data_IF_152731443679
#
_entry.id   IF_152731443679
#
_cell.length_a   1.000
_cell.length_b   1.000
_cell.length_c   1.000
_cell.angle_alpha   90.00
_cell.angle_beta   90.00
_cell.angle_gamma   90.00
#
_symmetry.space_group_name_H-M   'P 1'
#
loop_
_entity.id
_entity.type
_entity.pdbx_description
1 polymer ?
#
# COMPACT_ATOMS: atom_id res chain seq x y z
N UNK A 1 42.38 -1.04 49.19
CA UNK A 1 41.10 -1.17 50.29
C UNK A 1 40.24 -1.85 49.45
N UNK A 2 39.37 -2.65 49.57
CA UNK A 2 38.13 -3.24 50.54
C UNK A 2 36.86 -3.47 50.53
N UNK A 3 36.50 -4.99 50.12
CA UNK A 3 35.33 -5.43 51.17
C UNK A 3 33.95 -4.35 50.16
N UNK A 4 32.32 -5.48 50.13
CA UNK A 4 32.03 -6.47 50.07
C UNK A 4 30.93 -6.49 49.19
N UNK A 5 30.48 -7.82 48.66
CA UNK A 5 30.28 -8.86 48.84
C UNK A 5 28.67 -9.19 49.82
N UNK A 6 27.60 -10.09 49.11
CA UNK A 6 26.54 -10.59 49.61
C UNK A 6 24.84 -9.18 49.47
N UNK A 7 23.82 -9.46 48.98
CA UNK A 7 22.81 -10.39 48.59
C UNK A 7 21.74 -10.88 49.72
N UNK A 8 20.62 -10.92 48.88
CA UNK A 8 19.47 -11.38 49.75
C UNK A 8 18.74 -11.20 50.94
N UNK A 9 17.47 -11.16 50.98
CA UNK A 9 16.67 -11.34 50.83
C UNK A 9 14.80 -11.02 51.60
N UNK A 10 13.57 -11.18 50.80
CA UNK A 10 12.49 -11.06 51.53
C UNK A 10 11.99 -12.03 52.70
N UNK A 11 11.07 -12.10 53.41
CA UNK A 11 9.72 -11.00 53.20
C UNK A 11 9.50 -10.40 54.61
N UNK A 12 8.69 -10.10 55.53
CA UNK A 12 6.71 -10.25 55.26
C UNK A 12 6.09 -8.93 56.12
N UNK A 13 4.97 -8.68 56.11
CA UNK A 13 3.45 -9.67 55.83
C UNK A 13 2.26 -8.27 56.16
N UNK A 14 1.39 -8.47 55.15
CA UNK A 14 0.28 -8.09 55.70
C UNK A 14 -0.66 -7.35 56.24
N UNK A 15 -1.60 -5.97 55.61
CA UNK A 15 -2.76 -5.58 55.78
C UNK A 15 -3.27 -4.97 54.87
N UNK A 16 -4.20 -5.07 53.64
CA UNK A 16 -5.66 -5.27 53.45
C UNK A 16 -6.34 -3.38 54.32
N UNK A 17 -6.91 -3.20 53.09
CA UNK A 17 -7.74 -2.60 52.90
C UNK A 17 -8.02 -2.15 51.39
N UNK A 18 -9.27 -1.86 51.28
CA UNK A 18 -9.89 -2.06 49.72
C UNK A 18 -10.77 -0.87 49.34
N UNK A 19 -10.18 0.38 49.18
CA UNK A 19 -10.84 1.67 48.36
C UNK A 19 -10.69 1.46 47.34
N UNK A 20 -11.85 1.26 46.41
CA UNK A 20 -11.27 1.36 44.75
C UNK A 20 -11.86 2.83 44.31
N UNK A 21 -11.06 3.45 44.13
CA UNK A 21 -10.88 4.72 43.50
C UNK A 21 -11.19 4.77 42.12
N UNK A 22 -12.27 4.70 41.68
CA UNK A 22 -12.23 5.24 40.08
C UNK A 22 -12.07 5.99 39.38
N UNK A 23 -10.85 6.20 39.38
CA UNK A 23 -10.16 7.31 38.54
C UNK A 23 -10.04 7.06 37.33
N UNK A 24 -11.26 8.28 36.87
CA UNK A 24 -11.25 7.82 35.46
C UNK A 24 -10.10 8.14 34.75
N UNK A 25 -10.05 6.56 34.12
CA UNK A 25 -8.76 6.76 33.06
C UNK A 25 -9.05 7.92 31.72
N UNK A 26 -8.21 9.19 31.82
CA UNK A 26 -8.46 9.75 30.54
C UNK A 26 -7.51 9.10 29.32
N UNK A 27 -8.20 8.77 28.26
CA UNK A 27 -7.69 7.86 27.39
C UNK A 27 -6.92 9.12 26.44
N UNK A 28 -5.75 8.90 26.71
CA UNK A 28 -4.92 9.49 26.06
C UNK A 28 -5.19 9.07 24.84
N UNK A 29 -5.70 9.23 23.60
CA UNK A 29 -6.26 8.57 22.43
C UNK A 29 -4.79 9.01 22.01
N UNK A 30 -3.83 7.66 21.62
CA UNK A 30 -2.99 7.43 20.48
C UNK A 30 -3.30 7.45 19.58
N UNK A 31 -3.46 8.40 18.99
CA UNK A 31 -3.74 8.53 17.27
C UNK A 31 -2.41 7.83 16.56
N UNK A 32 -3.22 6.80 16.14
CA UNK A 32 -2.20 5.27 15.52
C UNK A 32 -2.48 6.06 14.37
N UNK A 33 -1.58 6.50 13.78
CA UNK A 33 -1.69 7.66 12.34
C UNK A 33 -1.13 6.12 11.35
N UNK A 34 -2.75 5.53 10.25
CA UNK A 34 -2.73 4.61 9.48
C UNK A 34 -2.12 5.38 8.24
N UNK A 35 -0.87 4.94 8.45
CA UNK A 35 -0.05 4.87 7.70
C UNK A 35 -0.37 4.13 6.10
N UNK A 36 -1.35 4.99 5.27
CA UNK A 36 -1.46 4.30 3.98
C UNK A 36 -0.57 4.44 2.93
N UNK A 37 -0.21 3.20 3.09
CA UNK A 37 1.18 2.52 2.17
C UNK A 37 0.85 2.33 0.58
N UNK A 38 0.63 3.60 -0.22
CA UNK A 38 -0.11 4.24 -1.44
C UNK A 38 1.71 3.25 -2.27
N UNK A 39 0.90 2.94 -3.25
CA UNK A 39 2.16 1.92 -4.17
C UNK A 39 2.90 3.01 -5.39
N UNK A 40 3.75 3.67 -5.53
CA UNK A 40 4.50 4.65 -6.00
C UNK A 40 5.11 3.89 -6.96
N UNK A 41 4.84 3.92 -8.48
CA UNK A 41 5.58 3.24 -9.40
C UNK A 41 6.48 4.27 -9.95
N UNK A 42 7.89 3.85 -10.61
CA UNK A 42 8.83 5.19 -11.58
C UNK A 42 9.32 4.81 -12.34
N UNK A 43 8.88 4.91 -13.24
CA UNK A 43 9.23 4.04 -14.87
C UNK A 43 10.87 4.38 -15.45
N UNK A 44 11.39 3.38 -15.56
CA UNK A 44 12.70 3.42 -16.01
C UNK A 44 12.95 4.34 -17.35
N UNK A 45 14.36 3.94 -17.82
CA UNK A 45 14.11 4.74 -19.31
C UNK A 45 13.60 3.34 -20.44
N UNK A 46 13.53 2.54 -20.06
CA UNK A 46 13.07 1.29 -21.07
C UNK A 46 11.31 1.73 -21.13
N UNK A 47 10.79 1.73 -20.13
CA UNK A 47 9.59 2.03 -19.50
C UNK A 47 8.93 3.47 -20.44
N UNK A 48 10.20 4.40 -20.15
CA UNK A 48 9.92 5.59 -21.25
C UNK A 48 9.68 5.93 -22.74
N UNK A 49 10.64 5.11 -23.02
CA UNK A 49 10.84 4.35 -24.61
C UNK A 49 10.08 3.39 -24.84
N UNK A 50 9.83 2.57 -24.30
CA UNK A 50 8.23 1.50 -24.77
C UNK A 50 7.16 2.95 -25.15
N UNK A 51 6.65 3.28 -23.97
CA UNK A 51 5.85 4.30 -23.76
C UNK A 51 5.16 5.46 -24.80
N UNK A 52 6.34 6.11 -25.67
CA UNK A 52 6.81 6.85 -26.61
C UNK A 52 6.99 5.90 -28.16
N UNK A 53 7.64 5.19 -27.87
CA UNK A 53 7.14 4.09 -29.40
C UNK A 53 5.83 3.53 -29.37
N UNK A 54 5.10 3.57 -28.86
CA UNK A 54 3.77 2.41 -28.47
C UNK A 54 4.30 1.38 -28.81
N UNK A 55 3.33 0.37 -28.98
CA UNK A 55 3.22 -1.69 -29.51
C UNK A 55 2.57 -1.76 -30.32
N UNK A 56 2.65 -2.50 -31.70
CA UNK A 56 2.26 -2.81 -32.79
C UNK A 56 1.57 -4.17 -32.39
N UNK A 57 0.24 -4.18 -32.57
CA UNK A 57 -0.88 -4.86 -31.30
C UNK A 57 -1.64 -5.91 -32.67
N UNK A 58 -2.05 -7.00 -32.75
CA UNK A 58 -2.95 -7.49 -33.14
C UNK A 58 -4.37 -7.70 -32.90
N UNK A 59 -5.57 -7.33 -33.65
CA UNK A 59 -6.79 -7.47 -32.66
C UNK A 59 -7.32 -8.76 -32.82
N UNK A 60 -7.88 -9.68 -32.30
CA UNK A 60 -8.15 -11.37 -32.49
C UNK A 60 -9.97 -10.82 -32.74
N UNK A 61 -9.74 -11.94 -33.29
CA UNK A 61 -11.34 -12.03 -33.32
C UNK A 61 -12.16 -11.67 -34.41
N UNK A 62 -11.30 -10.37 -35.36
CA UNK A 62 -11.87 -9.63 -36.11
C UNK A 62 -12.95 -8.30 -35.49
N UNK A 63 -12.23 -8.36 -33.99
CA UNK A 63 -13.01 -7.16 -33.38
C UNK A 63 -13.44 -5.60 -33.98
N UNK A 64 -14.43 -4.84 -34.13
CA UNK A 64 -14.29 -3.38 -34.38
C UNK A 64 -13.62 -2.61 -33.63
N UNK A 65 -12.37 -1.87 -34.72
CA UNK A 65 -11.78 -1.03 -33.25
C UNK A 65 -12.51 -0.54 -31.93
N UNK A 66 -13.73 0.50 -32.65
CA UNK A 66 -14.17 1.30 -31.35
C UNK A 66 -14.82 0.41 -30.29
N UNK A 67 -15.00 -1.15 -30.63
CA UNK A 67 -15.41 -2.14 -29.32
C UNK A 67 -14.18 -2.32 -28.67
N UNK A 68 -12.98 -2.84 -29.04
CA UNK A 68 -11.78 -2.84 -28.32
C UNK A 68 -11.25 -1.34 -27.49
N UNK A 69 -11.14 -0.29 -28.35
CA UNK A 69 -11.12 1.01 -27.89
C UNK A 69 -11.75 1.46 -26.49
N UNK A 70 -13.36 0.93 -26.80
CA UNK A 70 -14.14 1.13 -25.79
C UNK A 70 -13.93 0.27 -24.48
N UNK A 71 -13.48 -1.05 -24.41
CA UNK A 71 -12.98 -2.23 -23.42
C UNK A 71 -11.47 -1.31 -22.53
N UNK A 72 -10.69 -0.42 -23.45
CA UNK A 72 -9.60 -0.52 -22.88
C UNK A 72 -9.90 1.11 -21.91
N UNK A 73 -10.79 2.09 -22.47
CA UNK A 73 -11.70 3.23 -21.66
C UNK A 73 -11.93 2.62 -20.29
N UNK A 74 -12.90 1.32 -20.46
CA UNK A 74 -13.69 0.78 -18.92
C UNK A 74 -12.63 0.06 -18.33
N UNK A 75 -11.78 -0.55 -18.90
CA UNK A 75 -10.30 -0.80 -18.22
C UNK A 75 -9.61 0.44 -17.65
N UNK A 76 -9.84 1.37 -17.68
CA UNK A 76 -9.29 2.61 -16.48
C UNK A 76 -8.25 3.29 -17.63
N UNK A 77 -7.78 2.71 -18.87
CA UNK A 77 -6.76 3.55 -19.86
C UNK A 77 -7.63 4.61 -20.86
N UNK A 78 -7.97 5.40 -19.68
CA UNK A 78 -8.61 6.50 -20.92
C UNK A 78 -7.09 7.14 -21.80
N UNK A 79 -6.29 7.87 -21.70
CA UNK A 79 -5.28 8.09 -22.49
C UNK A 79 -4.69 7.44 -23.47
N UNK A 80 -5.48 6.03 -23.50
CA UNK A 80 -4.63 5.34 -24.63
C UNK A 80 -5.49 5.05 -25.62
N UNK A 81 -5.18 5.63 -26.83
CA UNK A 81 -5.76 5.73 -27.86
C UNK A 81 -5.38 4.30 -29.37
N UNK A 82 -6.02 3.78 -29.79
CA UNK A 82 -5.45 2.28 -30.88
C UNK A 82 -5.72 3.48 -32.19
N UNK A 83 -4.57 3.15 -32.54
CA UNK A 83 -4.32 3.68 -33.93
C UNK A 83 -4.24 2.32 -34.97
N UNK A 84 -5.73 2.46 -36.22
CA UNK A 84 -5.69 1.71 -37.34
C UNK A 84 -4.49 1.45 -38.27
N UNK A 85 -3.60 0.82 -38.16
CA UNK A 85 -2.50 0.66 -39.17
C UNK A 85 -2.86 -0.55 -40.50
N UNK A 86 -4.01 -1.03 -40.90
CA UNK A 86 -4.44 -2.32 -41.66
C UNK A 86 -4.82 -2.99 -41.08
N UNK A 87 -6.51 -3.90 -42.38
CA UNK A 87 -6.70 -4.89 -41.49
C UNK A 87 -6.59 -5.42 -40.19
N UNK A 88 -6.14 -6.61 -39.72
CA UNK A 88 -5.52 -6.87 -37.93
C UNK A 88 -4.80 -5.62 -37.23
N UNK A 89 -4.07 -5.26 -38.14
CA UNK A 89 -2.83 -4.57 -37.07
C UNK A 89 -3.43 -3.11 -36.50
N UNK A 90 -2.88 -2.74 -35.28
CA UNK A 90 -3.13 -1.48 -34.63
C UNK A 90 -1.70 -1.28 -33.96
N UNK A 91 -1.54 0.15 -33.93
CA UNK A 91 -0.42 0.66 -32.78
C UNK A 91 -1.15 1.69 -31.37
#
# INVERSE_FOLDING_TARGET
QKEKEGKAEEPEKGKDESVVHYAHPTKKEAETKEHVFVRKYKPSQDDVLWAQNGVVATVRNGEAIPVVQNRIVDAGFKELVVIPMGADKVL
#
